data_IF_190843639334
#
_entry.id   IF_190843639334
#
_cell.length_a   1.000
_cell.length_b   1.000
_cell.length_c   1.000
_cell.angle_alpha   90.00
_cell.angle_beta   90.00
_cell.angle_gamma   90.00
#
_symmetry.space_group_name_H-M   'P 1'
#
loop_
_entity.id
_entity.type
_entity.pdbx_description
1 polymer ?
#
# COMPACT_ATOMS: atom_id res chain seq x y z
N UNK A 1 9.38 4.07 10.02
CA UNK A 1 8.66 3.30 8.71
C UNK A 1 8.28 1.95 9.14
N UNK A 2 7.09 1.90 8.51
CA UNK A 2 5.74 0.74 9.18
C UNK A 2 5.80 0.15 7.67
N UNK A 3 6.26 0.08 6.55
CA UNK A 3 6.34 -0.76 5.42
C UNK A 3 8.01 -1.79 5.22
N UNK A 4 8.14 -2.69 5.01
CA UNK A 4 9.30 -3.36 4.73
C UNK A 4 9.01 -4.32 3.38
N UNK A 5 9.76 -3.67 2.49
CA UNK A 5 9.80 -3.78 0.93
C UNK A 5 10.75 -4.75 0.58
N UNK A 6 10.71 -6.00 -0.05
CA UNK A 6 11.26 -6.42 -1.16
C UNK A 6 11.30 -6.87 -2.57
N UNK A 7 11.98 -7.10 -3.39
CA UNK A 7 11.49 -7.56 -4.78
C UNK A 7 12.75 -8.53 -4.89
N UNK A 8 12.28 -9.59 -6.04
CA UNK A 8 12.99 -10.44 -6.74
C UNK A 8 12.62 -10.59 -8.48
N UNK A 9 13.58 -10.41 -9.11
CA UNK A 9 13.34 -11.13 -10.58
C UNK A 9 13.74 -12.35 -10.60
N UNK A 10 12.86 -13.19 -11.20
CA UNK A 10 12.91 -14.27 -11.83
C UNK A 10 12.45 -14.36 -13.68
N UNK A 11 13.82 -14.03 -14.12
CA UNK A 11 13.28 -14.17 -15.94
C UNK A 11 12.29 -13.26 -15.78
N UNK A 12 11.50 -12.96 -16.89
CA UNK A 12 10.22 -11.63 -16.78
C UNK A 12 9.18 -11.69 -15.60
N UNK A 13 9.53 -12.28 -14.73
CA UNK A 13 8.63 -11.93 -13.35
C UNK A 13 9.15 -11.43 -12.59
N UNK A 14 8.31 -10.50 -11.68
CA UNK A 14 9.15 -9.51 -10.64
C UNK A 14 8.23 -10.09 -9.53
N UNK A 15 8.51 -10.96 -8.59
CA UNK A 15 7.90 -10.79 -7.23
C UNK A 15 8.17 -9.78 -6.12
N UNK A 16 7.20 -9.00 -5.31
CA UNK A 16 7.16 -8.66 -4.84
C UNK A 16 6.55 -8.71 -3.33
N UNK A 17 7.60 -8.30 -2.21
CA UNK A 17 6.93 -8.82 -1.24
C UNK A 17 6.98 -7.54 -0.13
N UNK A 18 5.48 -7.49 0.48
CA UNK A 18 5.54 -6.35 1.24
C UNK A 18 5.14 -7.05 3.37
N UNK A 19 5.95 -6.89 3.93
CA UNK A 19 5.64 -6.55 5.22
C UNK A 19 4.81 -5.19 6.10
N UNK A 20 3.87 -4.66 6.28
CA UNK A 20 3.22 -4.21 6.75
C UNK A 20 2.96 -4.16 8.44
N UNK A 21 3.63 -3.20 9.48
CA UNK A 21 2.96 -3.18 10.58
C UNK A 21 1.67 -1.88 10.33
N UNK A 22 0.46 -2.47 11.32
CA UNK A 22 -0.45 -2.15 10.59
C UNK A 22 -0.82 -1.21 12.64
N UNK A 23 -1.11 -0.39 12.76
CA UNK A 23 -1.27 0.62 13.67
C UNK A 23 -2.74 1.02 13.81
N UNK A 24 -3.34 2.28 14.98
CA UNK A 24 -4.46 2.66 15.24
C UNK A 24 -4.25 4.05 14.35
N UNK A 25 -5.92 4.77 14.83
CA UNK A 25 -5.74 5.90 14.67
C UNK A 25 -4.56 6.97 15.45
N UNK A 26 -4.36 6.47 16.68
CA UNK A 26 -3.35 7.19 17.22
C UNK A 26 -1.72 7.37 17.11
N UNK A 27 -1.72 7.10 15.55
CA UNK A 27 -0.26 6.75 14.97
C UNK A 27 -0.02 8.42 14.89
N UNK A 28 1.80 8.75 15.09
CA UNK A 28 2.23 9.81 15.37
C UNK A 28 3.26 9.31 14.40
N UNK A 29 3.51 10.43 13.27
CA UNK A 29 4.70 10.58 12.79
C UNK A 29 6.24 10.65 13.09
N UNK A 30 7.12 9.85 13.02
CA UNK A 30 8.36 10.74 13.72
C UNK A 30 8.54 10.14 15.33
N UNK A 31 7.02 9.52 15.85
CA UNK A 31 7.11 9.02 17.36
C UNK A 31 7.70 7.61 17.65
N UNK A 32 8.83 7.14 18.45
CA UNK A 32 9.48 5.78 18.50
C UNK A 32 8.38 5.07 19.83
N UNK A 33 7.23 5.66 20.24
CA UNK A 33 6.56 5.41 20.89
C UNK A 33 4.95 4.41 20.37
N UNK A 34 5.28 4.59 18.98
CA UNK A 34 3.98 3.72 17.90
C UNK A 34 4.12 2.60 18.59
N UNK A 35 2.50 1.60 18.77
CA UNK A 35 2.84 0.70 19.21
C UNK A 35 2.08 0.05 18.42
N UNK A 36 2.56 -1.23 17.53
CA UNK A 36 1.49 -1.97 16.06
C UNK A 36 0.65 -2.91 16.65
N UNK A 37 -0.98 -3.06 16.15
CA UNK A 37 -1.53 -3.25 16.81
C UNK A 37 -1.36 -4.93 16.12
N UNK A 38 -2.20 -5.99 17.63
CA UNK A 38 -2.07 -7.19 17.58
C UNK A 38 -3.21 -8.00 16.67
N UNK A 39 -2.51 -8.77 15.13
CA UNK A 39 -3.10 -9.23 14.66
C UNK A 39 -4.04 -10.61 14.47
N UNK A 40 -4.92 -10.68 14.35
CA UNK A 40 -6.05 -11.32 14.68
C UNK A 40 -6.62 -12.09 12.97
N UNK A 41 -6.15 -13.41 12.65
CA UNK A 41 -7.18 -14.08 11.58
C UNK A 41 -8.86 -13.37 11.59
N UNK A 42 -9.45 -13.20 10.41
CA UNK A 42 -10.79 -12.31 10.13
C UNK A 42 -10.65 -10.87 10.65
N UNK A 43 -9.50 -10.28 10.87
CA UNK A 43 -9.23 -8.69 10.90
C UNK A 43 -9.50 -7.82 9.39
N UNK A 44 -10.45 -7.45 9.11
CA UNK A 44 -10.18 -6.62 8.15
C UNK A 44 -10.08 -5.45 7.90
N UNK A 45 -9.15 -4.84 6.79
CA UNK A 45 -8.57 -3.76 6.78
C UNK A 45 -8.04 -2.85 5.38
N UNK A 46 -8.46 -1.51 5.56
CA UNK A 46 -7.97 -0.53 3.60
C UNK A 46 -6.91 -1.34 3.80
N UNK A 47 -6.96 -1.81 2.03
CA UNK A 47 -4.92 -1.82 1.45
C UNK A 47 -5.58 -1.31 -0.08
N UNK A 48 -4.35 -0.56 -0.63
CA UNK A 48 -4.45 0.40 -2.13
C UNK A 48 -3.17 -0.56 -2.32
N UNK A 49 -2.55 -1.34 -3.06
CA UNK A 49 -1.16 -1.49 -3.78
C UNK A 49 -1.29 -0.18 -4.78
N UNK A 50 -0.53 0.06 -5.62
CA UNK A 50 -0.17 0.72 -6.76
C UNK A 50 1.19 0.50 -7.36
N UNK A 51 1.47 0.56 -9.15
CA UNK A 51 2.71 0.46 -9.44
C UNK A 51 2.89 1.87 -10.54
N UNK A 52 3.77 2.39 -10.40
CA UNK A 52 4.40 4.35 -10.75
C UNK A 52 5.43 4.02 -10.87
N UNK A 53 5.10 3.85 -12.54
CA UNK A 53 6.86 4.28 -13.46
C UNK A 53 6.50 5.41 -13.78
N UNK A 54 8.47 5.83 -14.01
CA UNK A 54 8.92 7.11 -14.65
C UNK A 54 10.07 6.75 -15.20
N UNK A 55 10.48 6.04 -16.67
CA UNK A 55 11.74 5.80 -16.95
C UNK A 55 12.26 6.80 -17.10
N UNK A 56 12.15 7.77 -17.55
CA UNK A 56 12.60 8.82 -17.87
C UNK A 56 11.82 10.08 -18.37
N UNK A 57 10.99 10.41 -17.92
CA UNK A 57 9.71 11.53 -18.72
C UNK A 57 9.59 12.65 -17.86
N UNK A 58 9.44 13.79 -18.20
CA UNK A 58 8.88 14.70 -17.36
C UNK A 58 7.93 14.52 -16.57
N UNK A 59 6.62 13.83 -17.40
CA UNK A 59 5.58 12.50 -16.51
C UNK A 59 5.28 11.48 -16.53
N UNK A 60 4.60 11.22 -15.32
CA UNK A 60 4.23 9.89 -15.38
C UNK A 60 3.82 8.94 -16.23
N UNK A 61 4.68 7.54 -16.34
CA UNK A 61 4.07 6.85 -18.07
C UNK A 61 2.78 5.89 -17.47
N UNK A 62 3.17 5.27 -16.55
CA UNK A 62 1.67 4.65 -16.49
C UNK A 62 1.49 4.25 -14.75
N UNK A 63 0.49 4.60 -14.55
CA UNK A 63 -0.49 4.61 -12.76
C UNK A 63 -1.10 3.41 -12.92
N UNK A 64 -0.49 2.29 -12.51
CA UNK A 64 -1.61 0.58 -12.07
C UNK A 64 -2.06 0.18 -11.04
N UNK A 65 -3.25 0.54 -10.41
CA UNK A 65 -3.34 0.67 -8.92
C UNK A 65 -4.49 -0.91 -8.80
N UNK A 66 -4.20 -1.74 -7.99
CA UNK A 66 -5.42 -3.14 -6.92
C UNK A 66 -6.56 -2.18 -7.22
N UNK A 67 -7.25 -1.18 -7.11
CA UNK A 67 -8.14 -0.79 -6.66
C UNK A 67 -8.51 0.30 -7.93
N UNK A 68 -9.97 0.24 -8.34
CA UNK A 68 -10.72 1.26 -9.60
C UNK A 68 -10.60 2.72 -8.29
N UNK A 69 -9.92 3.77 -9.47
CA UNK A 69 -10.62 5.14 -9.07
C UNK A 69 -11.20 6.10 -9.74
N UNK A 70 -12.54 6.37 -9.38
CA UNK A 70 -13.50 7.07 -10.38
C UNK A 70 -13.12 8.51 -10.51
N UNK A 71 -13.61 9.21 -11.49
CA UNK A 71 -13.59 10.26 -11.86
C UNK A 71 -12.17 11.05 -12.04
N UNK A 72 -12.04 12.30 -11.94
CA UNK A 72 -10.72 13.13 -12.38
C UNK A 72 -9.87 12.80 -10.93
N UNK A 73 -8.64 12.96 -11.21
CA UNK A 73 -7.36 12.83 -10.27
C UNK A 73 -7.37 11.57 -9.40
N UNK A 74 -6.93 10.47 -10.57
CA UNK A 74 -7.28 9.24 -10.21
C UNK A 74 -6.11 8.72 -9.29
N UNK A 75 -5.03 9.66 -8.93
CA UNK A 75 -3.81 9.24 -8.14
C UNK A 75 -3.85 10.02 -6.57
N UNK A 76 -5.30 9.60 -6.57
CA UNK A 76 -5.43 10.19 -4.80
C UNK A 76 -5.41 8.85 -3.80
N UNK A 77 -4.77 7.69 -3.94
CA UNK A 77 -4.98 6.77 -3.08
C UNK A 77 -3.53 6.96 -2.22
N UNK A 78 -2.90 7.57 -2.21
CA UNK A 78 -1.83 8.37 -1.02
C UNK A 78 -2.31 9.05 0.22
N UNK A 79 -3.52 9.68 -0.16
CA UNK A 79 -4.26 11.24 0.61
C UNK A 79 -5.18 10.71 0.91
N UNK A 80 -6.07 9.51 0.14
CA UNK A 80 -7.89 9.07 0.54
C UNK A 80 -7.86 7.69 0.91
N UNK A 81 -8.28 7.60 1.90
CA UNK A 81 -8.02 6.38 2.12
C UNK A 81 -9.59 5.38 1.89
N UNK A 82 -10.56 6.16 1.41
CA UNK A 82 -11.58 5.91 1.10
C UNK A 82 -12.04 5.11 -0.62
N UNK A 83 -10.34 5.34 -1.18
CA UNK A 83 -10.31 4.47 -1.93
C UNK A 83 -9.99 3.03 -2.13
N UNK A 84 -9.49 2.43 -0.83
CA UNK A 84 -8.86 1.42 -0.51
C UNK A 84 -10.14 0.40 -0.36
N UNK A 85 -9.58 -0.70 -0.83
CA UNK A 85 -10.06 -1.97 -1.14
C UNK A 85 -10.28 -2.61 0.06
N UNK A 86 -10.86 -4.05 0.87
CA UNK A 86 -11.04 -4.36 1.73
C UNK A 86 -9.84 -5.77 1.77
N UNK A 87 -8.98 -5.49 2.68
CA UNK A 87 -8.11 -6.94 2.87
C UNK A 87 -8.80 -7.81 3.65
N UNK A 88 -8.73 -9.34 4.18
CA UNK A 88 -8.78 -9.69 5.11
C UNK A 88 -8.17 -10.53 5.51
N UNK A 89 -7.63 -10.33 6.63
CA UNK A 89 -6.20 -11.61 7.26
C UNK A 89 -6.89 -12.78 6.95
N UNK A 90 -6.65 -13.82 6.55
CA UNK A 90 -6.65 -15.22 6.96
C UNK A 90 -5.46 -15.88 7.71
N UNK A 91 -5.68 -16.98 8.12
CA UNK A 91 -4.68 -18.08 8.87
C UNK A 91 -3.75 -18.45 8.24
#
# INVERSE_FOLDING_TARGET
HHVRSRWRQQGNTVVWELGIDVYTDQYVDGSDKNVPVKLSAGKVMGLMLAWCDNDGSELRENFIGSESAPGENKDRGWIDAGLFGALRLVE
#
